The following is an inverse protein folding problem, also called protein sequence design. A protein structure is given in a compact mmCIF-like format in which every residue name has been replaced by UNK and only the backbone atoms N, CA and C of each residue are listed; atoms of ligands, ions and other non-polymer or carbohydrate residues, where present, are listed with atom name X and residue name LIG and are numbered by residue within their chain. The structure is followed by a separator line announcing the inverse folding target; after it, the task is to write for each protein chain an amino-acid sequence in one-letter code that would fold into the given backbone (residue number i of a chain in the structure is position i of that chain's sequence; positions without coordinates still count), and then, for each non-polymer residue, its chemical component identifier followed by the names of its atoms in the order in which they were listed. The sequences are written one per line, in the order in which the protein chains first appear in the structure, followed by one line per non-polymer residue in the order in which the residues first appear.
data_IF_875231435643
#
_entry.id   IF_875231435643
#
_cell.length_a   1.000
_cell.length_b   1.000
_cell.length_c   1.000
_cell.angle_alpha   90.00
_cell.angle_beta   90.00
_cell.angle_gamma   90.00
#
_symmetry.space_group_name_H-M   'P 1'
#
loop_
_entity.id
_entity.type
_entity.pdbx_description
1 polymer ?
#
# COMPACT_ATOMS: atom_id res chain seq x y z
N UNK A 1 -48.44 37.51 -14.06
CA UNK A 1 -47.61 36.66 -13.45
C UNK A 1 -46.64 36.34 -14.24
N UNK A 2 -45.68 36.29 -14.86
CA UNK A 2 -44.64 35.42 -15.88
C UNK A 2 -43.49 36.24 -15.18
N UNK A 3 -42.55 34.68 -14.48
CA UNK A 3 -41.52 35.01 -14.03
C UNK A 3 -40.39 34.81 -14.99
N UNK A 4 -39.17 35.99 -15.21
CA UNK A 4 -37.89 35.20 -16.54
C UNK A 4 -36.89 35.08 -15.04
N UNK A 5 -36.36 33.84 -15.03
CA UNK A 5 -35.30 33.76 -14.49
C UNK A 5 -34.02 33.46 -15.13
N UNK A 6 -33.14 34.50 -15.19
CA UNK A 6 -32.13 34.40 -15.87
C UNK A 6 -30.75 33.52 -15.66
N UNK A 7 -30.69 32.83 -16.56
CA UNK A 7 -29.24 31.71 -16.87
C UNK A 7 -28.00 32.74 -17.01
N UNK A 8 -27.01 32.47 -16.06
CA UNK A 8 -25.54 33.36 -15.89
C UNK A 8 -25.15 32.34 -16.80
N UNK A 9 -24.26 32.37 -17.54
CA UNK A 9 -23.63 31.30 -18.10
C UNK A 9 -22.05 31.75 -17.50
N UNK A 10 -21.42 30.53 -16.76
CA UNK A 10 -19.87 30.89 -16.27
C UNK A 10 -18.92 30.18 -17.53
N UNK A 11 -17.99 30.98 -18.27
CA UNK A 11 -17.21 30.07 -19.18
C UNK A 11 -16.53 29.18 -18.19
N UNK A 12 -16.25 27.93 -18.71
CA UNK A 12 -15.02 27.16 -18.62
C UNK A 12 -13.90 27.22 -19.40
N UNK A 13 -12.75 27.69 -18.80
CA UNK A 13 -11.50 27.88 -19.45
C UNK A 13 -10.67 26.47 -19.43
N UNK A 14 -10.42 26.07 -20.36
CA UNK A 14 -9.45 24.82 -20.53
C UNK A 14 -7.87 25.22 -20.64
N UNK A 15 -7.37 25.44 -19.65
CA UNK A 15 -5.64 25.17 -20.01
C UNK A 15 -5.33 24.50 -20.42
N UNK A 16 -5.14 24.02 -21.43
CA UNK A 16 -3.97 23.11 -21.81
C UNK A 16 -2.69 23.73 -21.58
N UNK A 17 -1.92 22.16 -20.78
CA UNK A 17 -0.70 22.16 -20.15
C UNK A 17 -0.08 21.05 -20.74
N UNK A 18 0.77 21.29 -21.32
CA UNK A 18 1.94 20.69 -22.19
C UNK A 18 3.18 20.67 -21.44
N UNK A 19 3.90 19.87 -21.13
CA UNK A 19 4.91 19.39 -20.59
C UNK A 19 5.60 18.39 -21.00
N UNK A 20 6.60 18.39 -21.80
CA UNK A 20 7.21 17.29 -22.35
C UNK A 20 8.63 17.25 -21.81
N UNK A 21 8.83 15.61 -21.82
CA UNK A 21 10.17 14.76 -20.82
C UNK A 21 11.27 16.02 -20.04
N UNK A 22 11.58 15.35 -19.36
CA UNK A 22 12.70 15.38 -18.62
C UNK A 22 13.08 14.28 -17.29
N UNK A 23 13.23 12.98 -17.93
CA UNK A 23 13.87 12.12 -16.85
C UNK A 23 15.43 12.48 -16.49
N UNK A 24 15.70 12.58 -15.04
CA UNK A 24 16.82 12.18 -14.98
C UNK A 24 16.77 12.11 -13.10
N UNK A 25 17.29 10.70 -12.54
CA UNK A 25 18.05 11.37 -10.87
C UNK A 25 17.36 11.60 -10.20
N UNK A 26 16.28 10.93 -9.65
CA UNK A 26 15.76 11.10 -7.98
C UNK A 26 16.59 9.82 -7.19
N UNK A 27 17.70 10.09 -6.74
CA UNK A 27 18.44 9.20 -5.58
C UNK A 27 17.55 9.91 -4.29
N UNK A 28 16.08 8.56 -4.59
CA UNK A 28 15.41 8.97 -3.35
C UNK A 28 16.11 7.93 -2.14
N UNK A 29 16.80 8.24 -1.18
CA UNK A 29 17.14 8.18 0.46
C UNK A 29 16.36 7.44 0.63
N UNK A 30 15.78 6.30 1.30
CA UNK A 30 15.51 5.60 2.19
C UNK A 30 13.69 6.21 2.23
N UNK A 31 13.10 6.52 1.59
CA UNK A 31 11.44 6.43 1.61
C UNK A 31 10.50 5.49 1.98
N UNK A 32 9.80 5.81 2.88
CA UNK A 32 8.74 4.83 3.20
C UNK A 32 7.47 4.24 1.57
N UNK A 33 8.36 3.29 1.37
CA UNK A 33 7.30 2.23 -0.02
C UNK A 33 5.84 2.51 -0.25
N UNK A 34 5.75 2.81 1.56
CA UNK A 34 3.63 2.62 1.18
C UNK A 34 3.45 3.35 0.87
N UNK A 35 2.18 3.28 -0.28
CA UNK A 35 1.53 3.99 -1.15
C UNK A 35 0.68 4.97 -0.24
N UNK A 36 1.05 6.20 -0.04
CA UNK A 36 -0.60 7.13 0.73
C UNK A 36 -1.68 6.83 -0.66
N UNK A 37 -2.69 6.79 -0.07
CA UNK A 37 -4.13 6.37 -0.86
C UNK A 37 -4.26 8.24 -1.11
N UNK A 38 -4.30 8.27 -2.93
CA UNK A 38 -5.13 9.12 -3.72
C UNK A 38 -6.89 8.77 -3.36
N UNK A 39 -6.49 7.40 -3.88
CA UNK A 39 -7.86 6.73 -3.65
C UNK A 39 -7.63 5.25 -2.73
N UNK A 40 -8.61 5.66 -1.69
CA UNK A 40 -8.59 4.25 -0.82
C UNK A 40 -9.04 3.68 -1.47
N UNK A 41 -8.90 2.11 -1.23
CA UNK A 41 -9.34 0.67 -1.87
C UNK A 41 -10.38 0.12 -0.64
N UNK A 42 -11.41 0.96 -0.62
CA UNK A 42 -12.60 0.85 0.20
C UNK A 42 -12.51 -0.67 0.77
N UNK A 43 -12.89 -1.83 0.33
CA UNK A 43 -13.32 -3.03 -0.23
C UNK A 43 -12.03 -3.60 0.90
N UNK A 44 -10.97 -3.36 0.92
CA UNK A 44 -9.97 -3.61 1.64
C UNK A 44 -9.49 -3.55 3.29
N UNK A 45 -10.76 -2.17 3.68
CA UNK A 45 -10.38 -1.67 4.82
C UNK A 45 -11.64 -2.28 5.55
N UNK A 46 -12.77 -2.93 4.68
CA UNK A 46 -13.97 -3.34 5.08
C UNK A 46 -13.62 -4.78 5.40
N UNK A 47 -12.90 -5.50 4.60
CA UNK A 47 -12.28 -7.23 4.82
C UNK A 47 -11.35 -6.95 6.38
N UNK A 48 -10.32 -6.07 6.64
CA UNK A 48 -9.60 -5.63 7.37
C UNK A 48 -9.94 -5.55 8.75
N UNK A 49 -9.98 -6.31 9.69
CA UNK A 49 -10.25 -5.79 11.46
C UNK A 49 -9.80 -4.63 11.98
N UNK A 50 -10.47 -4.06 11.86
CA UNK A 50 -10.24 -2.33 12.45
C UNK A 50 -8.76 -2.76 13.89
N UNK A 51 -8.15 -1.83 13.72
CA UNK A 51 -6.79 -2.34 15.08
C UNK A 51 -5.76 -3.34 14.53
N UNK A 52 -5.98 -3.81 13.18
CA UNK A 52 -5.02 -5.08 12.83
C UNK A 52 -4.47 -4.80 11.39
N UNK A 53 -3.54 -5.29 11.62
CA UNK A 53 -3.00 -5.41 10.39
C UNK A 53 -3.39 -7.08 8.93
N UNK A 54 -3.60 -6.47 8.23
CA UNK A 54 -3.93 -7.66 7.08
C UNK A 54 -2.99 -7.96 6.11
N UNK A 55 -3.00 -9.54 5.45
CA UNK A 55 -2.46 -9.72 4.54
C UNK A 55 -3.66 -10.61 2.92
N UNK A 56 -2.93 -10.12 2.00
CA UNK A 56 -3.34 -11.03 1.69
C UNK A 56 -2.25 -11.68 0.01
N UNK A 57 -3.17 -12.68 -0.48
CA UNK A 57 -2.23 -13.43 -1.01
C UNK A 57 -2.32 -13.39 -2.43
N UNK A 58 -2.95 -12.47 -2.73
CA UNK A 58 -3.06 -11.71 -4.21
C UNK A 58 -2.88 -10.08 -4.15
N UNK A 59 -2.32 -9.68 -5.38
CA UNK A 59 -2.30 -7.95 -5.60
C UNK A 59 -3.45 -7.30 -5.35
N UNK A 60 -3.72 -6.20 -5.06
CA UNK A 60 -4.49 -5.35 -5.11
C UNK A 60 -5.95 -5.77 -3.98
N UNK A 61 -5.51 -6.44 -3.01
CA UNK A 61 -6.74 -6.88 -1.62
C UNK A 61 -7.29 -7.88 -2.21
N UNK A 62 -7.10 -8.78 -2.98
CA UNK A 62 -7.65 -9.53 -4.10
C UNK A 62 -7.48 -11.08 -3.02
N UNK A 63 -8.37 -11.62 -3.23
CA UNK A 63 -8.31 -13.16 -2.09
C UNK A 63 -9.31 -13.07 -0.86
N UNK A 64 -8.45 -14.14 0.10
CA UNK A 64 -9.37 -14.19 1.54
C UNK A 64 -8.18 -12.79 2.48
N UNK A 65 -8.87 -12.17 3.18
CA UNK A 65 -8.07 -11.49 4.30
C UNK A 65 -7.46 -12.28 5.30
N UNK A 66 -6.26 -12.32 5.85
CA UNK A 66 -5.80 -12.79 6.95
C UNK A 66 -5.40 -11.53 7.63
N UNK A 67 -6.46 -10.98 9.06
CA UNK A 67 -6.53 -10.43 9.97
C UNK A 67 -5.56 -11.10 11.12
N UNK A 68 -4.16 -10.81 11.79
CA UNK A 68 -3.32 -11.91 12.20
C UNK A 68 -2.90 -11.22 13.38
N UNK A 69 -2.87 -9.41 13.90
CA UNK A 69 -2.42 -8.77 14.84
C UNK A 69 -2.41 -7.70 15.23
N UNK A 70 -2.99 -7.83 16.47
CA UNK A 70 -2.95 -6.81 17.22
C UNK A 70 -2.05 -6.51 18.62
N UNK A 71 -1.37 -5.72 18.50
CA UNK A 71 -0.20 -5.94 20.22
C UNK A 71 1.13 -5.27 19.24
N UNK A 72 2.35 -4.95 20.20
CA UNK A 72 3.43 -4.88 19.79
C UNK A 72 3.82 -6.38 19.90
N UNK A 73 5.22 -6.73 19.09
CA UNK A 73 5.84 -7.53 19.12
C UNK A 73 6.14 -7.98 17.71
N UNK A 74 7.12 -9.36 17.81
CA UNK A 74 7.41 -10.79 16.57
C UNK A 74 6.40 -11.23 16.40
N UNK A 75 5.32 -11.26 15.09
CA UNK A 75 4.46 -11.97 14.66
C UNK A 75 4.81 -13.18 13.33
N UNK A 76 4.94 -13.83 12.88
CA UNK A 76 4.51 -15.09 11.81
C UNK A 76 3.33 -15.05 10.96
N UNK A 77 3.83 -14.78 10.14
CA UNK A 77 3.01 -15.15 9.13
C UNK A 77 2.11 -16.78 8.94
N UNK A 78 0.75 -16.73 9.03
CA UNK A 78 0.42 -17.94 9.38
C UNK A 78 0.69 -18.91 8.41
N UNK A 79 0.72 -20.35 8.17
CA UNK A 79 0.77 -21.24 7.56
C UNK A 79 0.06 -21.28 5.95
N UNK A 80 -1.05 -20.67 6.06
CA UNK A 80 -1.81 -20.94 4.53
C UNK A 80 -1.33 -19.56 3.53
N UNK A 81 -0.74 -18.62 4.37
CA UNK A 81 -0.27 -17.45 3.68
C UNK A 81 1.00 -17.04 3.67
N UNK A 82 1.87 -18.17 3.96
CA UNK A 82 3.58 -18.23 4.70
C UNK A 82 3.99 -18.58 2.97
N UNK A 83 4.88 -17.67 3.00
CA UNK A 83 5.49 -17.32 0.89
C UNK A 83 4.13 -16.80 -0.17
N UNK A 84 2.84 -16.68 0.60
CA UNK A 84 2.09 -15.77 -0.33
C UNK A 84 1.66 -14.43 -0.63
N UNK A 85 1.80 -14.03 0.63
CA UNK A 85 1.49 -12.85 0.41
C UNK A 85 2.26 -11.89 -0.44
N UNK A 86 0.99 -10.96 -0.85
CA UNK A 86 1.33 -10.07 -2.33
C UNK A 86 0.94 -8.81 -2.28
N UNK A 87 -0.02 -8.51 -1.11
CA UNK A 87 -0.26 -7.14 -0.55
C UNK A 87 -0.56 -7.05 1.12
N UNK A 88 -0.75 -6.14 1.39
CA UNK A 88 -0.61 -5.98 3.10
C UNK A 88 -1.38 -4.79 3.51
N UNK A 89 -2.49 -4.80 4.25
CA UNK A 89 -2.11 -3.01 4.98
C UNK A 89 -2.80 -3.06 6.40
N UNK A 90 -2.07 -1.53 7.11
CA UNK A 90 -1.84 -1.22 8.37
C UNK A 90 -3.02 -1.08 8.58
N UNK A 91 -3.72 -1.59 9.46
CA UNK A 91 -5.33 -0.61 9.89
C UNK A 91 -5.26 -0.95 11.52
N UNK A 92 -3.91 -0.89 12.17
CA UNK A 92 -3.53 -0.92 13.14
C UNK A 92 -2.61 0.58 13.83
N UNK A 93 -3.07 0.70 14.88
CA UNK A 93 -2.50 2.50 15.23
C UNK A 93 -0.79 2.34 15.10
N UNK A 94 -0.31 1.27 14.86
CA UNK A 94 1.02 0.74 14.85
C UNK A 94 1.88 0.77 14.08
N UNK A 95 3.24 1.61 13.74
CA UNK A 95 4.07 1.50 12.59
C UNK A 95 4.56 -0.23 12.90
N UNK A 96 4.47 -0.86 11.14
CA UNK A 96 5.05 -2.02 11.68
C UNK A 96 5.95 -2.18 10.43
N UNK A 97 7.37 -3.00 11.02
CA UNK A 97 8.17 -3.68 9.88
C UNK A 97 7.77 -4.95 9.13
N UNK A 98 8.01 -5.31 8.03
CA UNK A 98 7.90 -6.66 7.24
C UNK A 98 9.02 -7.33 7.29
N UNK A 99 9.08 -8.69 8.06
CA UNK A 99 9.82 -9.43 7.47
C UNK A 99 10.39 -10.32 6.39
N UNK A 100 11.58 -10.67 6.28
CA UNK A 100 11.63 -11.84 4.86
C UNK A 100 12.37 -13.26 5.46
N UNK A 101 12.15 -14.00 4.17
CA UNK A 101 12.96 -15.31 4.93
C UNK A 101 14.14 -15.36 3.73
N UNK A 102 14.08 -14.59 3.40
CA UNK A 102 15.34 -14.28 2.15
C UNK A 102 16.18 -13.06 2.35
N UNK A 103 16.45 -12.47 2.62
CA UNK A 103 17.51 -10.88 3.47
C UNK A 103 16.84 -10.26 2.37
N UNK A 104 15.35 -10.12 2.19
CA UNK A 104 14.79 -8.82 1.74
C UNK A 104 15.75 -7.41 2.11
N UNK A 105 15.76 -6.68 1.45
CA UNK A 105 16.56 -5.25 1.98
C UNK A 105 16.54 -4.30 0.74
N UNK A 106 15.76 -2.96 1.40
CA UNK A 106 15.83 -2.82 2.54
C UNK A 106 14.57 -3.51 3.50
N UNK A 107 14.20 -3.29 4.43
CA UNK A 107 13.03 -3.32 5.35
C UNK A 107 12.12 -2.77 5.19
N UNK A 108 11.12 -3.02 4.73
CA UNK A 108 9.57 -2.62 4.39
C UNK A 108 8.83 -2.10 5.74
N UNK A 109 8.92 -0.98 5.89
CA UNK A 109 8.25 0.07 7.00
C UNK A 109 6.48 0.15 6.88
N UNK A 110 5.53 -0.02 7.54
CA UNK A 110 4.26 0.92 7.19
C UNK A 110 3.80 1.53 8.24
N UNK A 111 3.16 2.78 8.11
CA UNK A 111 2.97 3.32 9.50
C UNK A 111 1.26 3.31 9.53
N UNK A 112 1.19 3.32 10.76
CA UNK A 112 -0.87 3.31 10.50
C UNK A 112 -1.69 4.02 9.27
N UNK A 113 -2.77 3.09 8.82
CA UNK A 113 -3.57 3.79 7.62
C UNK A 113 -2.91 3.35 6.10
N UNK A 114 -1.48 2.95 6.37
CA UNK A 114 -0.34 3.14 4.82
C UNK A 114 -1.32 0.92 4.29
N UNK A 115 -0.42 1.05 3.24
CA UNK A 115 -0.59 -0.12 2.38
C UNK A 115 0.29 -0.52 1.69
N UNK A 116 0.52 -1.73 1.31
CA UNK A 116 1.02 -2.04 -0.03
C UNK A 116 0.58 -2.85 -1.04
N UNK A 117 -0.18 -1.90 -1.83
CA UNK A 117 -1.48 -3.31 -2.78
C UNK A 117 -0.60 -3.85 -3.61
N UNK A 118 0.61 -4.04 -4.22
CA UNK A 118 1.50 -5.08 -4.78
C UNK A 118 2.51 -5.13 -3.94
N UNK A 119 3.54 -6.28 -3.64
CA UNK A 119 4.58 -6.50 -3.18
C UNK A 119 5.58 -6.77 -4.23
N UNK A 120 4.92 -7.21 -5.42
CA UNK A 120 6.12 -7.24 -6.64
C UNK A 120 6.41 -5.98 -7.47
N UNK A 121 6.06 -4.73 -6.88
CA UNK A 121 6.54 -3.77 -6.88
C UNK A 121 8.04 -3.10 -6.03
N UNK A 122 7.70 -3.74 -4.83
CA UNK A 122 8.71 -2.86 -3.92
C UNK A 122 9.99 -4.05 -3.99
N UNK A 123 11.22 -3.66 -4.49
CA UNK A 123 12.31 -4.31 -4.99
C UNK A 123 12.89 -4.95 -3.38
N UNK A 124 13.08 -6.18 -3.55
CA UNK A 124 14.24 -7.03 -2.24
C UNK A 124 15.62 -6.93 -2.19
N UNK A 125 16.22 -6.03 -3.05
CA UNK A 125 17.64 -5.86 -2.76
C UNK A 125 18.57 -6.75 -4.09
N UNK A 126 17.77 -6.76 -4.69
CA UNK A 126 18.49 -8.25 -5.45
C UNK A 126 18.47 -7.27 -6.90
N UNK A 127 18.25 -8.03 -7.77
CA UNK A 127 18.26 -8.19 -9.28
C UNK A 127 16.69 -7.19 -9.55
N UNK A 128 16.84 -6.46 -10.98
CA UNK A 128 15.57 -5.47 -10.68
C UNK A 128 14.02 -6.83 -10.56
N UNK A 129 14.32 -8.18 -10.65
CA UNK A 129 13.31 -8.95 -10.99
C UNK A 129 12.84 -9.92 -9.29
N UNK A 130 14.09 -9.05 -8.23
CA UNK A 130 13.83 -9.90 -6.97
C UNK A 130 13.07 -8.52 -6.30
N UNK A 131 11.93 -9.18 -5.76
CA UNK A 131 10.40 -8.84 -5.45
C UNK A 131 10.13 -8.84 -3.91
N UNK A 132 9.65 -8.17 -3.38
CA UNK A 132 9.01 -8.67 -1.85
C UNK A 132 7.85 -9.40 -1.98
N UNK A 133 7.47 -9.72 -2.98
CA UNK A 133 6.08 -10.82 -3.70
C UNK A 133 6.40 -12.16 -3.27
N UNK A 134 5.32 -12.82 -2.30
CA UNK A 134 5.68 -13.84 -1.47
C UNK A 134 6.84 -14.22 -0.85
N UNK A 135 7.29 -13.28 0.15
CA UNK A 135 8.67 -13.01 0.58
C UNK A 135 8.50 -12.89 2.23
N UNK A 136 7.29 -12.33 2.13
CA UNK A 136 7.02 -11.73 3.88
C UNK A 136 6.59 -13.42 4.90
N UNK A 137 7.52 -13.21 6.02
CA UNK A 137 7.67 -14.37 6.89
C UNK A 137 7.12 -13.80 8.20
N UNK A 138 7.22 -12.27 8.18
CA UNK A 138 6.76 -12.06 9.87
C UNK A 138 6.37 -10.73 9.62
N UNK A 139 6.15 -10.19 10.37
CA UNK A 139 5.95 -8.67 10.74
C UNK A 139 6.21 -8.17 12.49
N UNK A 140 6.74 -7.20 12.68
CA UNK A 140 7.56 -6.27 13.71
C UNK A 140 6.69 -5.38 14.14
N UNK A 141 6.24 -5.02 15.14
CA UNK A 141 5.13 -4.29 15.78
C UNK A 141 5.70 -3.40 16.83
N UNK A 142 6.18 -2.13 16.38
CA UNK A 142 6.76 -1.45 17.35
C UNK A 142 6.03 -0.36 18.59
#
# INVERSE_FOLDING_TARGET
MRVRKSFSAAAFSVTMATAFLAGSGGSASAADGARQAASVHPAAYTDCKDGWVCFWDYPGFAGGAWSEVNGKGAYGIPAPLAGKVSSVLNNSPYTITLNSNGDCSPSLSLKPGRWYEDLSLENCGGTVYDTWNNRVTGVDIG
#
